data_IF_670992241979
#
_entry.id   IF_670992241979
#
_cell.length_a   1.000
_cell.length_b   1.000
_cell.length_c   1.000
_cell.angle_alpha   90.00
_cell.angle_beta   90.00
_cell.angle_gamma   90.00
#
_symmetry.space_group_name_H-M   'P 1'
#
loop_
_entity.id
_entity.type
_entity.pdbx_description
1 polymer ?
#
# COMPACT_ATOMS: atom_id res chain seq x y z
N UNK A 1 10.06 10.42 -5.05
CA UNK A 1 10.27 10.97 -6.41
C UNK A 1 8.52 10.30 -6.31
N UNK A 2 8.01 11.39 -5.60
CA UNK A 2 6.29 11.98 -5.94
C UNK A 2 6.38 13.61 -6.28
N UNK A 3 5.08 13.36 -6.91
CA UNK A 3 4.57 14.43 -7.33
C UNK A 3 2.96 15.13 -6.49
N UNK A 4 2.63 16.75 -6.45
CA UNK A 4 1.47 16.74 -6.03
C UNK A 4 0.57 17.61 -6.57
N UNK A 5 -0.37 18.08 -6.53
CA UNK A 5 -1.53 18.66 -7.47
C UNK A 5 -2.33 19.38 -6.54
N UNK A 6 -2.36 20.77 -6.77
CA UNK A 6 -3.11 21.73 -5.98
C UNK A 6 -4.42 22.24 -6.81
N UNK A 7 -5.14 22.35 -6.21
CA UNK A 7 -6.90 22.53 -6.58
C UNK A 7 -7.28 24.23 -6.43
N UNK A 8 -5.97 25.05 -5.58
CA UNK A 8 -6.30 26.29 -5.92
C UNK A 8 -4.96 27.12 -5.87
N UNK A 9 -4.34 26.43 -6.42
CA UNK A 9 -2.93 26.94 -6.55
C UNK A 9 -2.16 27.44 -5.05
N UNK A 10 -2.37 28.14 -4.41
CA UNK A 10 -1.05 28.60 -3.29
C UNK A 10 -1.88 29.69 -2.50
N UNK A 11 -3.02 29.83 -2.94
CA UNK A 11 -4.60 30.41 -1.89
C UNK A 11 -5.04 30.08 -0.76
N UNK A 12 -5.36 30.57 0.09
CA UNK A 12 -5.98 30.16 1.41
C UNK A 12 -7.52 29.12 0.96
N UNK A 13 -7.44 28.07 1.72
CA UNK A 13 -8.72 27.33 1.46
C UNK A 13 -8.03 26.04 0.52
N UNK A 14 -6.96 26.08 -0.63
CA UNK A 14 -6.70 25.12 -1.12
C UNK A 14 -5.91 23.67 -0.71
N UNK A 15 -6.24 22.90 -1.34
CA UNK A 15 -5.76 21.43 -1.44
C UNK A 15 -4.70 20.80 -2.05
N UNK A 16 -4.03 20.29 -1.20
CA UNK A 16 -2.78 19.82 -1.86
C UNK A 16 -2.66 18.30 -1.96
N UNK A 17 -2.80 17.50 -2.91
CA UNK A 17 -3.01 15.95 -2.77
C UNK A 17 -1.87 15.67 -3.50
N UNK A 18 -0.78 15.04 -2.55
CA UNK A 18 0.77 13.81 -3.29
C UNK A 18 -0.11 12.68 -3.93
N UNK A 19 0.84 12.48 -5.16
CA UNK A 19 1.02 11.66 -6.24
C UNK A 19 2.01 10.62 -6.26
N UNK A 20 1.99 9.27 -5.90
CA UNK A 20 2.81 8.40 -5.67
C UNK A 20 2.70 7.53 -7.08
N UNK A 21 4.18 6.65 -7.90
CA UNK A 21 3.93 5.90 -8.76
C UNK A 21 3.28 4.56 -8.37
N UNK A 22 3.03 3.86 -9.12
CA UNK A 22 2.24 2.78 -9.09
C UNK A 22 2.88 1.67 -7.98
N UNK A 23 2.73 1.60 -6.64
CA UNK A 23 2.64 0.22 -5.52
C UNK A 23 3.13 0.98 -4.72
N UNK A 24 3.22 2.40 -4.59
CA UNK A 24 3.20 3.16 -3.42
C UNK A 24 2.45 4.32 -3.42
N UNK A 25 2.14 4.55 -1.99
CA UNK A 25 1.06 5.52 -1.65
C UNK A 25 1.99 6.71 -0.37
N UNK A 26 1.16 7.91 -0.51
CA UNK A 26 1.95 8.79 0.17
C UNK A 26 2.10 8.91 1.78
N UNK A 27 2.84 9.24 2.64
CA UNK A 27 3.12 8.64 3.77
C UNK A 27 2.24 9.97 4.42
N UNK A 28 1.51 10.86 3.89
CA UNK A 28 0.71 12.28 3.97
C UNK A 28 -0.38 12.20 2.90
N UNK A 29 -1.39 12.08 2.80
CA UNK A 29 -2.33 12.07 1.35
C UNK A 29 -2.79 13.50 1.25
N UNK A 30 -2.53 14.75 1.77
CA UNK A 30 -3.01 15.48 1.92
C UNK A 30 -2.68 16.68 2.94
N UNK A 31 -2.99 18.33 2.21
CA UNK A 31 -2.56 19.14 3.06
C UNK A 31 -3.90 20.39 2.83
N UNK A 32 -4.31 20.93 3.47
CA UNK A 32 -4.79 22.18 3.26
C UNK A 32 -3.95 22.99 3.71
N UNK A 33 -4.52 24.77 2.92
CA UNK A 33 -3.90 26.10 2.85
C UNK A 33 -4.95 26.85 3.83
N UNK A 34 -4.56 27.06 5.58
CA UNK A 34 -5.49 27.72 6.12
C UNK A 34 -4.59 29.03 6.93
N UNK A 35 -4.50 29.76 6.60
CA UNK A 35 -3.91 31.15 7.05
C UNK A 35 -2.60 31.18 6.92
N UNK A 36 -3.02 30.96 5.41
CA UNK A 36 -1.01 31.36 4.82
C UNK A 36 -0.65 29.70 5.49
N UNK A 37 -0.95 28.74 6.13
CA UNK A 37 0.10 27.50 6.40
C UNK A 37 -0.63 26.35 6.09
N UNK A 38 0.29 25.34 5.66
CA UNK A 38 -0.35 23.99 4.83
C UNK A 38 -0.46 22.93 6.19
N UNK A 39 -1.48 22.43 6.79
CA UNK A 39 -1.83 21.56 7.69
C UNK A 39 -2.15 19.99 7.15
N UNK A 40 -1.71 19.05 7.74
CA UNK A 40 -1.42 18.58 9.02
C UNK A 40 -0.10 19.00 8.79
N UNK A 41 0.65 19.87 9.80
CA UNK A 41 2.06 19.86 9.86
C UNK A 41 3.26 18.54 9.65
N UNK A 42 4.01 18.47 9.45
CA UNK A 42 4.87 17.09 9.68
C UNK A 42 5.49 17.61 11.02
N UNK A 43 5.82 16.73 12.33
CA UNK A 43 6.30 17.10 13.33
C UNK A 43 7.86 16.74 12.98
N UNK A 44 8.43 15.90 12.04
CA UNK A 44 9.43 16.31 11.70
C UNK A 44 10.03 16.56 10.48
N UNK A 45 11.06 17.03 10.58
CA UNK A 45 11.89 18.26 8.85
C UNK A 45 11.57 17.26 7.45
N UNK A 46 11.18 15.71 7.95
CA UNK A 46 11.06 15.31 6.65
C UNK A 46 9.81 15.18 5.94
N UNK A 47 10.25 15.68 4.57
CA UNK A 47 9.39 15.68 3.57
C UNK A 47 8.55 14.30 3.05
N UNK A 48 6.68 14.52 2.89
CA UNK A 48 6.52 13.74 3.09
C UNK A 48 6.77 12.76 1.65
N UNK A 49 6.62 11.38 2.40
CA UNK A 49 7.71 10.22 1.48
C UNK A 49 6.62 9.41 0.59
N UNK A 50 6.96 8.87 -0.51
CA UNK A 50 6.38 7.77 -0.98
C UNK A 50 7.31 6.70 -0.28
N UNK A 51 5.83 5.63 0.12
CA UNK A 51 5.85 4.41 0.84
C UNK A 51 5.51 3.47 0.01
N UNK A 52 6.10 2.38 -0.10
CA UNK A 52 6.11 0.75 -0.99
C UNK A 52 4.83 0.63 -0.35
N UNK A 53 3.67 0.11 -0.89
CA UNK A 53 2.82 -0.88 -0.23
C UNK A 53 2.87 -2.14 -0.01
N UNK A 54 2.38 -2.88 0.67
CA UNK A 54 2.78 -4.04 1.42
C UNK A 54 1.48 -4.78 1.81
N UNK A 55 1.35 -5.89 0.94
CA UNK A 55 0.33 -6.90 1.81
C UNK A 55 0.92 -7.84 2.86
N UNK A 56 -0.43 -7.84 3.75
CA UNK A 56 0.03 -8.37 4.77
C UNK A 56 0.70 -9.75 4.30
N UNK A 57 1.45 -10.02 5.33
CA UNK A 57 2.04 -11.23 5.37
C UNK A 57 1.34 -12.46 5.24
N UNK A 58 0.91 -13.46 4.16
CA UNK A 58 -0.14 -14.32 3.97
C UNK A 58 0.22 -15.46 5.18
N UNK A 59 -0.79 -15.45 6.32
CA UNK A 59 -0.87 -15.94 7.52
C UNK A 59 -0.60 -17.72 6.80
N UNK A 60 0.55 -18.47 7.47
CA UNK A 60 0.71 -19.78 7.35
C UNK A 60 -0.31 -20.33 7.38
N UNK A 61 -1.05 -21.27 6.17
CA UNK A 61 -2.40 -22.21 6.33
C UNK A 61 -2.27 -23.07 7.24
N UNK A 62 -3.17 -23.31 8.28
CA UNK A 62 -3.60 -24.87 9.49
C UNK A 62 -3.21 -25.88 8.10
N UNK A 63 -2.12 -26.48 8.03
CA UNK A 63 -2.26 -27.91 7.43
C UNK A 63 -1.63 -27.16 6.09
N UNK A 64 -1.29 -26.55 5.95
CA UNK A 64 -0.56 -26.25 4.29
C UNK A 64 0.68 -25.35 4.54
N UNK A 65 1.13 -25.42 3.92
CA UNK A 65 2.42 -24.13 3.22
C UNK A 65 1.98 -22.85 2.04
N UNK A 66 3.05 -21.91 2.13
CA UNK A 66 2.82 -20.81 1.35
C UNK A 66 4.50 -20.01 0.71
N UNK A 67 4.02 -20.48 -0.32
CA UNK A 67 5.22 -20.14 -1.13
C UNK A 67 5.21 -19.07 -2.53
N UNK A 68 6.27 -18.20 -2.43
CA UNK A 68 7.72 -18.45 -1.99
C UNK A 68 6.84 -17.48 -0.06
N UNK A 69 7.67 -17.87 0.79
CA UNK A 69 7.81 -16.91 1.82
C UNK A 69 8.28 -16.03 2.08
N UNK A 70 8.05 -14.76 2.67
CA UNK A 70 8.98 -13.39 2.36
C UNK A 70 8.41 -12.89 3.35
N UNK A 71 9.40 -12.15 4.08
CA UNK A 71 9.17 -11.20 5.34
C UNK A 71 8.36 -9.93 4.75
N UNK A 72 8.16 -9.49 3.78
CA UNK A 72 7.23 -8.58 3.21
C UNK A 72 6.46 -8.76 1.60
N UNK A 73 5.98 -8.44 1.19
CA UNK A 73 4.87 -8.66 -0.15
C UNK A 73 4.73 -7.28 -0.30
N UNK A 74 5.15 -7.27 -1.65
CA UNK A 74 4.40 -6.06 -2.50
C UNK A 74 3.79 -6.23 -3.22
N UNK A 75 3.23 -5.37 -4.06
CA UNK A 75 2.18 -5.38 -4.76
C UNK A 75 3.23 -5.48 -6.23
N UNK A 76 2.22 -7.15 -7.09
CA UNK A 76 2.39 -8.00 -8.11
C UNK A 76 3.05 -9.32 -7.51
N UNK A 77 3.52 -8.80 -6.10
CA UNK A 77 4.00 -10.12 -5.69
C UNK A 77 3.18 -11.56 -5.63
N UNK A 78 3.47 -12.49 -6.01
CA UNK A 78 2.66 -13.84 -5.78
C UNK A 78 2.98 -14.65 -5.05
N UNK A 79 1.33 -15.16 -4.56
CA UNK A 79 2.01 -16.67 -3.64
C UNK A 79 0.79 -17.89 -3.56
N UNK A 80 1.56 -19.11 -3.41
CA UNK A 80 0.85 -19.96 -3.53
C UNK A 80 0.37 -20.65 -2.03
N UNK A 81 -0.76 -21.13 -2.51
CA UNK A 81 -1.05 -21.99 -1.00
C UNK A 81 -1.09 -23.52 -1.41
N UNK A 82 -0.32 -24.44 -0.81
CA UNK A 82 -0.57 -25.71 -0.81
C UNK A 82 -0.64 -26.39 0.41
N UNK A 83 -1.74 -27.26 0.46
CA UNK A 83 -2.06 -28.29 2.04
C UNK A 83 -1.30 -29.31 1.73
N UNK A 84 -0.64 -29.81 2.90
CA UNK A 84 -0.42 -31.15 3.76
C UNK A 84 -1.21 -32.52 2.52
N UNK A 85 -0.21 -33.47 2.53
CA UNK A 85 -1.25 -34.87 2.09
C UNK A 85 -2.70 -35.26 2.87
N UNK A 86 -3.61 -35.32 2.59
CA UNK A 86 -5.01 -35.72 2.26
C UNK A 86 -6.19 -34.22 2.67
N UNK A 87 -5.14 -32.98 2.86
CA UNK A 87 -5.65 -31.86 2.62
C UNK A 87 -6.55 -31.38 1.19
N UNK A 88 -7.00 -30.93 0.94
CA UNK A 88 -8.26 -30.35 -0.38
C UNK A 88 -7.89 -28.58 -0.30
N UNK A 89 -7.44 -27.96 -1.25
CA UNK A 89 -7.32 -26.53 -1.22
C UNK A 89 -9.21 -26.29 -1.39
N UNK A 90 -9.47 -25.11 -0.82
CA UNK A 90 -10.99 -24.71 -1.24
C UNK A 90 -10.83 -23.07 -1.90
N UNK A 91 -10.54 -23.06 -2.54
CA UNK A 91 -11.03 -21.61 -3.25
C UNK A 91 -9.78 -21.56 -4.28
N UNK A 92 -9.11 -20.09 -4.45
CA UNK A 92 -7.84 -19.71 -5.42
C UNK A 92 -6.92 -20.06 -4.71
N UNK A 93 -5.83 -20.78 -4.90
CA UNK A 93 -4.39 -21.47 -4.16
C UNK A 93 -3.53 -20.48 -4.91
N UNK A 94 -3.63 -19.61 -5.78
CA UNK A 94 -2.97 -18.39 -6.05
C UNK A 94 -3.43 -17.43 -6.14
N UNK A 95 -2.80 -15.85 -5.10
CA UNK A 95 -2.57 -14.90 -4.51
C UNK A 95 -1.91 -13.63 -4.84
N UNK A 96 -2.20 -12.61 -5.87
CA UNK A 96 -1.60 -11.72 -6.17
C UNK A 96 -1.85 -10.74 -5.00
N UNK A 97 -0.70 -10.14 -4.85
CA UNK A 97 -0.64 -8.38 -3.79
C UNK A 97 -1.02 -7.30 -4.97
N UNK A 98 -2.17 -6.47 -4.94
CA UNK A 98 -2.97 -5.85 -5.36
C UNK A 98 -2.53 -4.48 -5.07
N UNK A 99 -2.30 -3.52 -5.81
CA UNK A 99 -2.13 -1.91 -5.38
C UNK A 99 -3.13 -1.46 -4.18
N UNK A 100 -4.44 -1.57 -3.67
CA UNK A 100 -4.82 -1.39 -3.10
C UNK A 100 -4.21 -2.27 -1.43
N UNK A 101 -3.24 -2.58 -1.85
CA UNK A 101 -2.33 -4.00 -0.19
C UNK A 101 -3.09 -5.09 0.06
N UNK A 102 -4.28 -5.59 -0.88
CA UNK A 102 -4.84 -6.95 -0.56
C UNK A 102 -4.53 -7.80 -1.30
N UNK A 103 -4.40 -9.32 -1.06
CA UNK A 103 -4.53 -10.36 -1.43
C UNK A 103 -5.62 -10.87 -2.34
N UNK A 104 -5.77 -10.96 -3.55
CA UNK A 104 -6.80 -11.23 -4.55
C UNK A 104 -6.78 -12.81 -4.91
N UNK A 105 -7.77 -13.34 -4.99
CA UNK A 105 -7.83 -15.07 -5.77
C UNK A 105 -7.56 -14.44 -7.04
N UNK A 106 -7.09 -15.52 -8.05
CA UNK A 106 -7.00 -16.22 -9.18
C UNK A 106 -7.42 -17.42 -9.26
#
# INVERSE_FOLDING_TARGET
GGSFVLSKGYSDGSFLKYICPDGYYPSVQSRRCQYGLWSPKTSTRKTPECKKVTCPNPRVLENGEVTPYKNRYYVNDTTTYSCHSDYKFRGSAVRVCKPNGKWIGS
#
